data_IF_069767614279
#
_entry.id   IF_069767614279
#
_cell.length_a   1.000
_cell.length_b   1.000
_cell.length_c   1.000
_cell.angle_alpha   90.00
_cell.angle_beta   90.00
_cell.angle_gamma   90.00
#
_symmetry.space_group_name_H-M   'P 1'
#
loop_
_entity.id
_entity.type
_entity.pdbx_description
1 polymer ?
#
# COMPACT_ATOMS: atom_id res chain seq x y z
N UNK A 1 -16.83 2.46 -14.79
CA UNK A 1 -16.17 3.69 -14.60
C UNK A 1 -15.01 3.76 -15.57
N UNK A 2 -14.25 4.91 -15.47
CA UNK A 2 -13.34 5.09 -16.35
C UNK A 2 -12.18 5.62 -15.28
N UNK A 3 -10.46 5.23 -15.49
CA UNK A 3 -9.53 5.28 -15.04
C UNK A 3 -8.20 6.16 -15.26
N UNK A 4 -7.30 6.88 -15.06
CA UNK A 4 -6.49 7.35 -15.48
C UNK A 4 -5.35 6.29 -14.31
N UNK A 5 -4.99 5.38 -15.44
CA UNK A 5 -3.84 3.98 -15.27
C UNK A 5 -2.33 4.93 -15.65
N UNK A 6 -1.80 4.96 -14.48
CA UNK A 6 -0.37 5.86 -14.61
C UNK A 6 0.55 4.84 -15.28
N UNK A 7 0.43 3.18 -14.50
CA UNK A 7 0.81 2.06 -14.99
C UNK A 7 0.27 0.95 -15.04
N UNK A 8 0.29 -0.38 -15.66
CA UNK A 8 0.07 -2.06 -14.95
C UNK A 8 1.03 -2.89 -15.51
N UNK A 9 1.08 -3.74 -14.76
CA UNK A 9 2.38 -4.83 -15.14
C UNK A 9 2.00 -6.16 -14.28
N UNK A 10 3.22 -6.95 -14.40
CA UNK A 10 2.90 -8.03 -13.92
C UNK A 10 4.18 -8.24 -12.87
N UNK A 11 4.22 -8.67 -11.82
CA UNK A 11 5.48 -8.62 -10.83
C UNK A 11 4.96 -9.84 -9.83
N UNK A 12 5.71 -9.95 -8.64
CA UNK A 12 5.68 -10.26 -7.22
C UNK A 12 5.37 -8.88 -6.55
N UNK A 13 4.76 -9.12 -5.45
CA UNK A 13 4.15 -8.57 -4.38
C UNK A 13 5.62 -8.21 -3.64
N UNK A 14 6.16 -6.90 -3.61
CA UNK A 14 7.25 -6.93 -3.03
C UNK A 14 7.00 -6.29 -1.42
N UNK A 15 5.96 -6.08 -1.17
CA UNK A 15 5.56 -5.75 0.11
C UNK A 15 4.59 -6.63 0.59
N UNK A 16 4.09 -6.11 2.13
CA UNK A 16 2.76 -6.23 2.34
C UNK A 16 2.29 -7.88 2.93
N UNK A 17 1.10 -8.10 3.23
CA UNK A 17 0.80 -9.77 3.41
C UNK A 17 1.32 -10.86 2.57
N UNK A 18 1.02 -10.70 1.06
CA UNK A 18 1.31 -11.40 0.32
C UNK A 18 2.82 -11.04 -0.34
N UNK A 19 3.83 -10.77 0.03
CA UNK A 19 5.59 -10.56 -0.35
C UNK A 19 5.95 -11.29 -0.80
N UNK A 20 6.56 -11.34 -2.09
CA UNK A 20 6.93 -12.44 -2.62
C UNK A 20 5.98 -13.49 -3.68
N UNK A 21 4.67 -13.40 -3.75
CA UNK A 21 4.02 -13.86 -4.41
C UNK A 21 3.40 -12.95 -5.93
N UNK A 22 3.41 -13.65 -6.79
CA UNK A 22 3.10 -12.96 -8.30
C UNK A 22 1.33 -12.37 -7.50
N UNK A 23 1.59 -10.55 -8.70
CA UNK A 23 0.22 -10.19 -8.67
C UNK A 23 0.31 -9.60 -10.41
N UNK A 24 -0.57 -9.01 -10.28
CA UNK A 24 -0.83 -7.93 -11.25
C UNK A 24 -1.18 -6.24 -10.35
N UNK A 25 -0.29 -5.56 -10.82
CA UNK A 25 -0.62 -3.98 -10.16
C UNK A 25 -1.50 -3.44 -10.96
N UNK A 26 -1.91 -2.25 -10.69
CA UNK A 26 -2.57 -1.71 -11.61
C UNK A 26 -2.09 -0.08 -10.89
N UNK A 27 -1.41 0.80 -11.07
CA UNK A 27 -1.12 2.14 -10.62
C UNK A 27 -1.78 3.21 -10.95
N UNK A 28 -2.68 3.61 -10.09
CA UNK A 28 -3.58 5.19 -10.69
C UNK A 28 -2.41 6.15 -10.51
N UNK A 29 -3.15 6.92 -11.39
CA UNK A 29 -2.24 8.65 -11.68
C UNK A 29 -2.60 9.55 -10.68
N UNK A 30 -1.97 10.58 -9.85
CA UNK A 30 -2.65 11.11 -8.72
C UNK A 30 -2.90 11.06 -7.51
N UNK A 31 -1.96 11.36 -6.67
CA UNK A 31 -2.06 11.69 -4.86
C UNK A 31 -2.49 12.77 -4.46
N UNK A 32 -3.46 12.10 -3.25
CA UNK A 32 -3.67 13.51 -2.17
C UNK A 32 -2.35 14.34 -1.57
N UNK A 33 -1.45 13.48 -1.46
CA UNK A 33 0.18 13.69 -0.25
C UNK A 33 1.02 14.01 -1.00
N UNK A 34 2.07 14.81 -0.72
CA UNK A 34 3.36 14.88 -1.10
C UNK A 34 4.23 14.58 -0.17
N UNK A 35 4.94 13.44 0.12
CA UNK A 35 5.67 12.50 0.73
C UNK A 35 6.98 12.87 0.44
N UNK A 36 8.13 13.19 1.32
CA UNK A 36 9.33 13.80 0.80
C UNK A 36 10.09 12.34 0.36
N UNK A 37 9.91 11.18 0.87
CA UNK A 37 10.59 9.89 0.47
C UNK A 37 9.82 9.19 -0.89
N UNK A 38 9.04 10.07 -1.24
CA UNK A 38 7.82 9.22 -2.38
C UNK A 38 8.55 8.83 -3.67
N UNK A 39 8.95 7.28 -3.31
CA UNK A 39 9.41 6.70 -5.01
C UNK A 39 8.86 6.63 -6.44
N UNK A 40 7.50 7.06 -6.15
CA UNK A 40 6.43 7.36 -7.22
C UNK A 40 5.87 8.65 -7.68
N UNK A 41 6.47 10.03 -7.18
CA UNK A 41 6.30 10.89 -7.58
C UNK A 41 6.04 11.18 -8.61
N UNK A 42 6.69 10.05 -10.05
CA UNK A 42 6.04 10.68 -11.06
C UNK A 42 4.83 10.18 -11.67
N UNK A 43 4.22 9.15 -10.70
CA UNK A 43 2.82 9.07 -11.19
C UNK A 43 1.60 9.78 -10.16
N UNK A 44 1.86 10.75 -9.72
CA UNK A 44 1.82 12.03 -8.85
C UNK A 44 1.56 13.32 -9.58
N UNK A 45 2.69 13.78 -10.54
CA UNK A 45 2.48 14.74 -11.92
C UNK A 45 1.09 15.01 -12.48
N UNK A 46 0.30 15.69 -12.53
CA UNK A 46 -0.51 16.52 -13.43
C UNK A 46 -0.03 15.77 -15.10
N UNK A 47 0.70 15.90 -15.32
CA UNK A 47 1.61 15.46 -16.56
C UNK A 47 2.31 13.88 -16.57
N UNK A 48 1.50 13.54 -15.89
CA UNK A 48 2.48 12.07 -15.89
C UNK A 48 1.07 11.93 -17.16
N UNK A 49 1.60 10.88 -17.89
CA UNK A 49 1.25 10.12 -19.26
C UNK A 49 0.30 9.30 -18.68
N UNK A 50 -1.00 9.16 -18.48
CA UNK A 50 -2.24 7.90 -18.07
C UNK A 50 -2.88 7.36 -19.17
N UNK A 51 -3.07 6.03 -19.28
CA UNK A 51 -4.06 5.53 -20.04
C UNK A 51 -5.20 5.14 -19.51
N UNK A 52 -6.49 6.39 -20.23
CA UNK A 52 -7.91 5.76 -19.58
C UNK A 52 -8.63 4.79 -19.71
N UNK A 53 -8.77 4.00 -18.88
CA UNK A 53 -8.95 2.58 -18.94
C UNK A 53 -10.11 2.18 -18.33
N UNK A 54 -11.45 1.82 -18.93
CA UNK A 54 -12.86 0.79 -18.34
C UNK A 54 -12.35 0.46 -17.33
N UNK A 55 -13.38 0.17 -16.12
CA UNK A 55 -13.33 -1.14 -15.29
C UNK A 55 -13.58 -2.59 -16.05
N UNK A 56 -14.20 -2.23 -17.41
CA UNK A 56 -14.40 -3.61 -18.26
C UNK A 56 -12.60 -4.19 -18.82
N UNK A 57 -11.78 -3.02 -19.55
CA UNK A 57 -10.68 -3.24 -20.06
C UNK A 57 -9.69 -3.37 -18.70
N UNK A 58 -9.77 -2.86 -17.60
CA UNK A 58 -8.72 -3.23 -16.45
C UNK A 58 -9.01 -4.90 -16.07
N UNK A 59 -10.48 -5.00 -16.37
CA UNK A 59 -10.97 -6.88 -15.10
C UNK A 59 -10.52 -7.13 -16.96
N UNK A 60 -10.76 -7.59 -17.71
CA UNK A 60 -10.21 -7.87 -18.70
C UNK A 60 -8.94 -8.02 -19.08
N UNK A 61 -7.98 -7.37 -18.55
CA UNK A 61 -6.67 -6.98 -18.74
C UNK A 61 -5.98 -8.41 -17.40
N UNK A 62 -6.67 -7.85 -16.23
CA UNK A 62 -6.19 -8.68 -15.61
C UNK A 62 -6.12 -10.42 -15.38
N UNK A 63 -8.13 -10.49 -16.07
CA UNK A 63 -8.32 -12.04 -16.21
C UNK A 63 -7.28 -12.39 -17.07
N UNK A 64 -7.06 -11.78 -18.17
CA UNK A 64 -6.24 -12.54 -19.34
C UNK A 64 -4.80 -12.76 -18.66
N UNK A 65 -4.42 -12.36 -17.49
CA UNK A 65 -3.43 -12.98 -17.10
C UNK A 65 -3.06 -13.83 -16.62
N UNK A 66 -4.33 -14.83 -16.21
CA UNK A 66 -4.01 -15.89 -15.15
C UNK A 66 -3.83 -15.99 -13.36
N UNK A 67 -3.37 -14.66 -13.38
CA UNK A 67 -2.70 -14.62 -12.17
C UNK A 67 -3.77 -13.91 -11.17
N UNK A 68 -3.94 -14.33 -9.99
CA UNK A 68 -5.60 -14.07 -9.50
C UNK A 68 -5.40 -12.92 -8.35
N UNK A 69 -3.57 -12.90 -7.87
CA UNK A 69 -3.99 -11.56 -7.10
C UNK A 69 -3.65 -10.06 -7.31
N UNK A 70 -4.43 -9.29 -7.17
CA UNK A 70 -4.10 -8.00 -8.07
C UNK A 70 -4.05 -7.07 -7.06
N UNK A 71 -3.18 -6.47 -6.91
CA UNK A 71 -2.66 -4.79 -6.09
C UNK A 71 -3.11 -3.56 -6.68
N UNK A 72 -4.18 -3.04 -6.56
CA UNK A 72 -4.71 -1.35 -6.56
C UNK A 72 -3.28 -0.58 -5.99
N UNK A 73 -2.84 0.23 -6.59
CA UNK A 73 -2.14 1.20 -5.81
C UNK A 73 -2.05 2.56 -6.62
N UNK A 74 -1.19 3.49 -6.75
CA UNK A 74 -0.93 4.39 -7.44
C UNK A 74 0.31 5.64 -6.94
N UNK A 75 -0.46 7.02 -6.68
CA UNK A 75 -0.90 7.99 -6.34
C UNK A 75 -1.50 7.33 -4.96
N UNK A 76 -2.78 7.60 -5.34
CA UNK A 76 -4.07 7.15 -3.76
C UNK A 76 -5.14 6.50 -4.55
N UNK A 77 -5.47 5.18 -4.72
CA UNK A 77 -6.47 4.33 -5.46
C UNK A 77 -7.97 5.13 -4.31
N UNK A 78 -8.33 5.61 -2.96
CA UNK A 78 -9.15 5.74 -3.20
C UNK A 78 -9.52 7.25 -3.51
N UNK A 79 -8.93 7.77 -4.22
CA UNK A 79 -9.25 9.18 -4.63
C UNK A 79 -9.95 8.86 -6.10
N UNK A 80 -10.20 7.43 -6.27
CA UNK A 80 -10.27 7.19 -8.07
C UNK A 80 -12.18 6.87 -7.66
N UNK A 81 -12.76 8.01 -8.76
CA UNK A 81 -14.22 7.54 -8.47
C UNK A 81 -15.14 5.98 -9.17
N UNK A 82 -15.84 5.42 -7.88
CA UNK A 82 -15.85 3.94 -8.85
C UNK A 82 -15.03 3.47 -8.42
N UNK A 83 -13.83 3.61 -7.84
CA UNK A 83 -12.58 2.34 -7.85
C UNK A 83 -13.79 1.13 -7.00
N UNK A 84 -14.35 1.21 -6.25
CA UNK A 84 -15.53 -0.01 -5.88
C UNK A 84 -16.08 -0.88 -6.52
N UNK A 85 -16.25 -0.35 -8.01
CA UNK A 85 -17.18 -1.24 -8.92
C UNK A 85 -16.24 -2.10 -9.44
N UNK A 86 -14.50 -1.57 -9.46
CA UNK A 86 -13.49 -2.53 -10.60
C UNK A 86 -13.37 -3.53 -9.68
N UNK A 87 -13.31 -3.33 -7.88
CA UNK A 87 -13.00 -3.95 -6.72
C UNK A 87 -14.01 -5.47 -6.68
N UNK A 88 -15.08 -5.15 -6.41
CA UNK A 88 -16.22 -6.03 -6.76
C UNK A 88 -16.22 -6.84 -8.35
N UNK A 89 -15.84 -6.20 -9.40
CA UNK A 89 -15.64 -6.78 -10.72
C UNK A 89 -14.70 -7.80 -10.82
N UNK A 90 -13.42 -7.33 -10.33
CA UNK A 90 -12.39 -8.74 -9.97
C UNK A 90 -12.45 -9.70 -9.40
N UNK A 91 -13.12 -8.97 -7.73
CA UNK A 91 -13.58 -10.48 -6.82
C UNK A 91 -14.65 -11.25 -7.22
N UNK A 92 -15.47 -10.50 -7.88
CA UNK A 92 -16.39 -11.88 -8.75
C UNK A 92 -15.50 -12.36 -9.46
N UNK A 93 -14.79 -12.54 -10.09
CA UNK A 93 -13.90 -13.09 -11.07
C UNK A 93 -12.88 -13.80 -10.50
N UNK A 94 -12.84 -14.04 -9.31
CA UNK A 94 -12.02 -15.09 -8.23
C UNK A 94 -10.99 -14.62 -8.12
N UNK A 95 -11.00 -13.15 -8.54
CA UNK A 95 -9.03 -12.20 -7.73
C UNK A 95 -9.12 -11.97 -6.37
N UNK A 96 -8.14 -12.17 -5.65
CA UNK A 96 -7.76 -11.69 -4.48
C UNK A 96 -7.34 -10.06 -4.78
N UNK A 97 -7.90 -9.02 -4.16
CA UNK A 97 -8.02 -7.58 -3.99
C UNK A 97 -7.18 -7.08 -3.22
N UNK A 98 -5.99 -6.24 -3.15
CA UNK A 98 -5.57 -5.64 -1.98
C UNK A 98 -5.09 -4.45 -2.67
N UNK A 99 -5.89 -3.44 -1.94
CA UNK A 99 -5.21 -1.94 -1.76
C UNK A 99 -4.23 -1.31 -0.68
N UNK A 100 -3.07 -0.76 -1.38
CA UNK A 100 -2.39 -0.09 -1.12
C UNK A 100 -2.54 1.49 -0.99
N UNK A 101 -3.01 1.96 0.08
CA UNK A 101 -3.44 3.07 0.41
C UNK A 101 -2.65 4.10 1.74
N UNK A 102 -2.43 5.04 1.30
CA UNK A 102 -1.68 6.16 1.95
C UNK A 102 -2.64 6.61 3.68
N UNK A 103 -3.99 5.84 3.80
CA UNK A 103 -4.90 6.33 4.71
C UNK A 103 -4.90 7.42 5.39
N UNK A 104 -5.22 8.30 4.46
CA UNK A 104 -5.60 9.59 4.45
C UNK A 104 -7.28 10.07 4.09
N UNK A 105 -7.74 8.80 3.74
CA UNK A 105 -9.27 8.91 2.98
C UNK A 105 -9.86 7.72 3.66
N UNK A 106 -11.10 7.74 3.94
CA UNK A 106 -11.82 6.93 4.68
C UNK A 106 -11.97 5.48 3.89
N UNK A 107 -11.45 4.25 4.25
CA UNK A 107 -12.28 3.40 4.02
C UNK A 107 -13.45 2.73 4.31
N UNK A 108 -14.08 3.54 5.24
CA UNK A 108 -16.07 3.06 5.26
C UNK A 108 -16.45 2.44 4.49
N UNK A 109 -16.23 3.22 3.34
CA UNK A 109 -17.65 2.27 2.21
C UNK A 109 -17.23 1.44 1.95
N UNK A 110 -15.81 0.58 1.43
CA UNK A 110 -15.33 -0.26 0.98
C UNK A 110 -15.33 -1.10 1.88
N UNK A 111 -15.52 -0.77 3.58
CA UNK A 111 -15.22 -2.22 4.54
C UNK A 111 -16.94 -2.43 4.38
N UNK A 112 -17.84 -1.46 4.14
CA UNK A 112 -19.27 -1.84 4.41
C UNK A 112 -19.50 -3.06 2.86
N UNK A 113 -18.36 -2.89 2.10
CA UNK A 113 -18.95 -3.88 1.00
C UNK A 113 -19.13 -5.54 0.79
N UNK A 114 -20.08 -6.26 0.25
CA UNK A 114 -20.11 -7.27 0.16
C UNK A 114 -18.34 -8.40 -0.38
N UNK A 115 -18.11 -7.53 -1.04
CA UNK A 115 -17.13 -7.71 -1.78
C UNK A 115 -16.05 -6.88 -1.19
N UNK A 116 -15.58 -7.02 -0.15
CA UNK A 116 -14.29 -5.88 0.49
C UNK A 116 -12.97 -6.86 0.28
N UNK A 117 -11.95 -5.83 -0.47
CA UNK A 117 -10.71 -6.24 -0.64
C UNK A 117 -10.01 -5.95 0.94
N UNK A 118 -8.62 -6.77 0.77
CA UNK A 118 -7.50 -6.28 1.94
C UNK A 118 -7.05 -5.25 1.92
N UNK A 119 -6.74 -4.21 2.85
CA UNK A 119 -6.07 -3.04 3.04
C UNK A 119 -4.84 -3.39 3.64
N UNK A 120 -3.99 -2.64 2.80
CA UNK A 120 -2.11 -2.16 3.10
C UNK A 120 -2.44 -0.82 3.38
N UNK A 121 -2.49 -0.27 4.70
CA UNK A 121 -2.44 0.82 4.79
C UNK A 121 -0.84 1.57 5.40
N UNK A 122 -0.80 2.79 4.50
CA UNK A 122 0.81 3.13 4.63
C UNK A 122 1.17 4.37 5.68
N UNK A 123 0.88 3.91 6.79
CA UNK A 123 1.03 5.27 8.06
C UNK A 123 1.95 6.11 7.63
N UNK A 124 2.13 7.44 7.31
CA UNK A 124 2.83 8.49 6.83
C UNK A 124 3.27 9.08 8.33
N UNK A 125 4.67 8.72 8.02
CA UNK A 125 5.62 9.18 9.66
C UNK A 125 6.00 10.52 9.61
N UNK A 126 6.50 10.78 10.19
CA UNK A 126 6.74 12.38 10.52
C UNK A 126 8.18 12.38 8.82
N UNK A 127 8.64 12.06 9.18
CA UNK A 127 9.80 12.45 8.13
C UNK A 127 9.24 12.22 6.36
N UNK A 128 7.87 12.15 6.58
CA UNK A 128 7.54 11.91 5.04
C UNK A 128 6.83 13.16 5.12
N UNK A 129 6.80 14.17 5.69
CA UNK A 129 5.85 15.23 5.82
C UNK A 129 4.27 15.28 6.15
N UNK A 130 3.75 14.15 5.91
CA UNK A 130 2.45 14.04 5.92
C UNK A 130 1.66 13.34 7.14
N UNK A 131 2.03 13.05 7.95
CA UNK A 131 1.47 12.99 9.59
C UNK A 131 0.64 12.84 9.40
N UNK A 132 0.39 14.54 9.45
CA UNK A 132 -1.15 15.37 9.92
C UNK A 132 -2.26 15.05 9.41
N UNK A 133 -2.29 14.15 7.92
CA UNK A 133 -2.90 13.73 7.03
C UNK A 133 -3.96 12.17 6.81
N UNK A 134 -3.28 11.62 8.24
CA UNK A 134 -3.87 9.85 8.55
C UNK A 134 -4.62 10.55 9.53
N UNK A 135 -5.73 9.64 8.99
CA UNK A 135 -6.87 9.34 9.29
C UNK A 135 -7.32 7.77 9.88
N UNK A 136 -6.95 7.90 11.23
CA UNK A 136 -6.68 6.76 12.01
C UNK A 136 -7.47 5.99 12.56
N UNK A 137 -8.88 7.14 12.11
CA UNK A 137 -10.37 6.48 12.24
C UNK A 137 -10.60 5.15 11.38
N UNK A 138 -9.79 5.22 10.54
CA UNK A 138 -9.61 3.90 9.41
C UNK A 138 -9.43 2.64 10.29
N UNK A 139 -8.58 2.67 11.42
CA UNK A 139 -8.32 1.34 11.98
C UNK A 139 -9.44 0.80 12.89
N UNK A 140 -10.87 1.36 12.92
CA UNK A 140 -11.91 0.30 13.83
C UNK A 140 -12.23 -0.51 12.32
N UNK A 141 -11.91 -0.31 10.89
CA UNK A 141 -12.35 -1.75 10.09
C UNK A 141 -11.01 -2.19 9.62
N UNK A 142 -10.24 -2.60 10.46
CA UNK A 142 -8.88 -3.32 10.05
C UNK A 142 -9.48 -4.48 11.03
N UNK A 143 -8.97 -5.74 9.67
CA UNK A 143 -9.16 -7.00 9.63
C UNK A 143 -7.73 -7.83 10.15
N UNK A 144 -7.66 -9.07 10.43
CA UNK A 144 -6.71 -9.85 9.92
C UNK A 144 -6.26 -10.09 8.71
N UNK A 145 -6.56 -10.10 7.84
CA UNK A 145 -6.31 -9.90 6.13
C UNK A 145 -5.78 -8.76 5.87
N UNK A 146 -6.22 -7.76 6.69
CA UNK A 146 -5.21 -6.58 6.28
C UNK A 146 -4.02 -6.19 7.06
N UNK A 147 -2.95 -4.97 6.83
CA UNK A 147 -2.15 -4.90 7.04
C UNK A 147 -2.17 -3.40 7.42
N UNK A 148 -0.81 -2.70 8.49
CA UNK A 148 -0.62 -1.34 8.63
C UNK A 148 0.81 -1.80 8.67
N UNK A 149 1.14 -1.02 7.56
CA UNK A 149 2.68 -0.27 6.98
C UNK A 149 3.61 0.91 7.16
N UNK A 150 4.41 1.08 8.13
CA UNK A 150 5.65 2.21 8.88
C UNK A 150 6.96 1.92 7.84
N UNK A 151 6.96 2.92 7.18
CA UNK A 151 7.65 3.35 6.67
C UNK A 151 9.05 4.42 6.91
N UNK A 152 10.06 3.81 7.63
CA UNK A 152 10.66 4.64 8.51
C UNK A 152 11.93 5.28 8.06
N UNK A 153 12.32 6.04 8.21
CA UNK A 153 13.57 7.04 7.56
C UNK A 153 14.56 7.05 8.90
N UNK A 154 13.96 7.46 10.23
CA UNK A 154 14.72 8.30 11.31
C UNK A 154 14.39 7.49 12.23
N UNK A 155 14.84 7.83 13.68
CA UNK A 155 15.02 6.86 14.69
C UNK A 155 13.74 7.94 15.04
N UNK A 156 13.07 9.00 15.00
CA UNK A 156 11.95 10.06 15.22
C UNK A 156 11.00 8.92 14.80
N UNK A 157 10.95 8.18 13.43
CA UNK A 157 9.87 7.46 12.51
C UNK A 157 9.64 6.15 13.14
N UNK A 158 10.88 5.74 14.03
CA UNK A 158 10.59 4.67 14.44
C UNK A 158 9.62 4.22 15.80
N UNK A 159 10.30 5.61 16.63
CA UNK A 159 9.18 6.09 17.89
C UNK A 159 7.93 6.38 18.05
N UNK A 160 7.38 7.30 16.78
CA UNK A 160 6.31 7.43 16.71
C UNK A 160 5.67 5.91 15.73
N UNK A 161 6.39 4.89 15.28
CA UNK A 161 5.61 3.78 14.86
C UNK A 161 5.22 3.52 15.58
N UNK A 162 6.08 2.95 16.75
CA UNK A 162 5.88 2.36 18.40
C UNK A 162 4.69 2.77 18.96
N UNK A 163 4.68 3.92 18.90
CA UNK A 163 3.63 4.73 19.47
C UNK A 163 2.51 4.53 19.06
N UNK A 164 2.34 4.55 17.75
CA UNK A 164 1.09 4.24 17.04
C UNK A 164 0.76 2.97 17.26
N UNK A 165 1.73 2.05 17.21
CA UNK A 165 0.96 0.54 17.05
C UNK A 165 0.54 0.14 18.58
N UNK A 166 0.94 0.52 19.62
CA UNK A 166 0.62 0.40 20.98
C UNK A 166 -0.67 1.51 21.24
N UNK A 167 -0.75 2.84 20.73
CA UNK A 167 -2.18 3.40 20.68
C UNK A 167 -2.91 2.41 20.55
N UNK A 168 -3.32 2.25 19.59
CA UNK A 168 -4.02 1.54 18.73
C UNK A 168 -4.37 -0.04 18.41
N UNK A 169 -3.94 -0.87 19.48
CA UNK A 169 -3.04 -1.92 19.81
C UNK A 169 -3.19 -2.82 18.29
N UNK A 170 -2.81 -1.95 17.19
CA UNK A 170 -2.68 -2.87 15.56
C UNK A 170 -2.00 -4.28 15.94
N UNK A 171 -1.32 -4.92 16.50
CA UNK A 171 -0.94 -6.32 16.12
C UNK A 171 -2.01 -7.07 16.85
N UNK A 172 -3.11 -6.65 17.44
CA UNK A 172 -4.32 -7.58 17.58
C UNK A 172 -5.70 -7.72 16.68
N UNK A 173 -4.97 -6.80 15.62
CA UNK A 173 -5.98 -6.17 14.94
C UNK A 173 -5.58 -6.99 13.23
N UNK A 174 -4.40 -7.00 12.90
CA UNK A 174 -3.72 -6.68 11.62
C UNK A 174 -2.66 -7.22 11.73
N UNK A 175 -1.59 -7.47 10.38
CA UNK A 175 -0.74 -7.26 10.19
C UNK A 175 -0.13 -6.32 10.39
N UNK A 176 1.42 -6.12 11.02
CA UNK A 176 1.85 -4.71 11.49
C UNK A 176 3.41 -4.95 10.60
N UNK A 177 4.02 -3.81 9.73
CA UNK A 177 5.36 -4.12 9.06
C UNK A 177 5.95 -2.62 9.41
N UNK A 178 6.87 -2.40 9.40
CA UNK A 178 8.26 -1.75 9.56
C UNK A 178 8.75 -1.73 8.77
N UNK A 179 9.12 -1.09 7.67
CA UNK A 179 10.01 -0.83 6.25
C UNK A 179 11.35 0.21 6.50
N UNK A 180 12.45 0.03 6.12
CA UNK A 180 13.18 1.23 5.55
C UNK A 180 12.49 1.96 4.05
N UNK A 181 12.77 3.09 4.77
CA UNK A 181 13.14 4.01 3.13
C UNK A 181 14.42 3.60 2.89
N UNK A 182 14.61 3.46 1.68
CA UNK A 182 15.52 3.09 0.68
C UNK A 182 16.57 3.86 0.49
N UNK A 183 17.46 3.71 1.02
CA UNK A 183 19.12 4.29 1.46
C UNK A 183 18.94 5.35 2.65
N UNK A 184 17.68 4.90 3.26
CA UNK A 184 17.64 5.74 4.47
C UNK A 184 18.14 4.92 6.02
N UNK A 185 17.25 4.72 7.10
CA UNK A 185 17.63 4.09 8.16
C UNK A 185 17.60 2.54 7.89
N UNK A 186 19.11 2.34 8.12
CA UNK A 186 19.61 1.00 8.05
C UNK A 186 18.83 -0.31 8.42
N UNK A 187 18.07 -1.04 7.29
CA UNK A 187 17.46 -2.30 8.31
C UNK A 187 17.86 -2.98 9.41
N UNK A 188 19.16 -3.10 9.70
CA UNK A 188 19.53 -3.80 11.21
C UNK A 188 19.04 -2.89 12.60
N UNK A 189 19.09 -1.54 12.00
CA UNK A 189 18.81 -0.14 13.22
C UNK A 189 17.47 -0.95 13.39
N UNK A 190 16.60 -0.77 12.61
CA UNK A 190 15.16 -1.28 12.46
C UNK A 190 14.90 -2.62 13.73
N UNK A 191 15.59 -3.84 13.47
CA UNK A 191 15.60 -4.98 14.17
C UNK A 191 16.08 -4.77 15.92
N UNK A 192 17.40 -3.51 15.45
CA UNK A 192 18.02 -3.54 17.08
C UNK A 192 16.50 -2.59 17.91
N UNK A 193 16.13 -1.96 17.17
CA UNK A 193 15.00 -1.09 17.89
C UNK A 193 13.77 -2.13 18.12
N UNK A 194 13.11 -3.02 17.12
CA UNK A 194 11.96 -3.82 17.64
C UNK A 194 12.67 -4.70 18.97
N UNK A 195 13.62 -5.02 19.24
CA UNK A 195 14.57 -6.03 20.17
C UNK A 195 14.33 -5.18 21.80
N UNK A 196 14.59 -4.03 21.27
CA UNK A 196 15.24 -3.25 22.50
C UNK A 196 13.50 -3.19 22.87
N UNK A 197 12.69 -2.56 21.99
CA UNK A 197 11.62 -1.96 22.43
C UNK A 197 10.82 -3.25 22.75
N UNK A 198 10.43 -4.30 22.37
CA UNK A 198 9.64 -5.91 22.44
C UNK A 198 8.70 -5.61 21.81
N UNK A 199 9.10 -5.54 20.55
CA UNK A 199 7.92 -4.95 19.58
C UNK A 199 7.29 -6.49 18.56
N UNK A 200 6.79 -7.56 20.26
CA UNK A 200 5.69 -8.69 19.81
C UNK A 200 4.87 -8.29 18.62
N UNK A 201 4.93 -9.13 17.65
CA UNK A 201 3.99 -8.85 16.67
C UNK A 201 4.01 -8.17 15.36
N UNK A 202 5.33 -7.24 15.22
CA UNK A 202 5.87 -6.63 14.33
C UNK A 202 6.48 -7.31 13.44
N UNK A 203 6.83 -6.96 12.28
CA UNK A 203 7.98 -7.49 11.32
C UNK A 203 8.44 -6.63 10.70
N UNK A 204 10.10 -7.09 10.85
CA UNK A 204 10.86 -6.14 9.62
C UNK A 204 9.95 -6.51 8.18
N UNK A 205 9.73 -5.65 6.93
CA UNK A 205 9.81 -6.07 5.86
C UNK A 205 10.45 -5.37 4.74
N UNK A 206 11.61 -5.65 4.14
CA UNK A 206 12.12 -5.31 2.93
C UNK A 206 11.04 -5.34 1.56
N UNK A 207 11.51 -3.94 0.91
CA UNK A 207 10.91 -3.97 -0.48
C UNK A 207 11.83 -5.06 -1.61
N UNK A 208 11.30 -6.31 -1.71
CA UNK A 208 12.30 -7.15 -2.10
C UNK A 208 12.01 -6.54 -3.93
N UNK A 209 11.57 -5.98 -4.27
CA UNK A 209 11.71 -5.06 -5.71
C UNK A 209 12.78 -4.73 -5.72
N UNK A 210 13.51 -4.01 -5.01
CA UNK A 210 14.48 -3.08 -4.29
C UNK A 210 15.72 -3.89 -4.73
N UNK A 211 15.79 -5.29 -3.87
CA UNK A 211 17.00 -6.23 -3.99
C UNK A 211 16.94 -7.19 -5.09
N UNK A 212 15.67 -7.38 -5.96
CA UNK A 212 15.58 -8.48 -6.96
C UNK A 212 16.22 -7.51 -8.56
N UNK A 213 15.35 -6.07 -8.60
CA UNK A 213 15.88 -5.07 -9.78
C UNK A 213 16.66 -4.05 -9.65
N UNK A 214 16.80 -3.22 -10.43
CA UNK A 214 17.45 -2.10 -10.22
C UNK A 214 16.29 -1.25 -9.08
N UNK A 215 16.56 -0.90 -8.57
CA UNK A 215 15.72 0.00 -7.36
C UNK A 215 15.49 0.99 -7.92
N UNK A 216 15.42 1.62 -9.40
CA UNK A 216 14.63 2.70 -9.88
C UNK A 216 13.88 1.92 -10.96
N UNK A 217 13.59 0.97 -11.24
CA UNK A 217 13.00 -0.05 -12.56
C UNK A 217 11.75 0.26 -12.00
N UNK A 218 10.88 0.62 -13.28
CA UNK A 218 9.49 0.63 -13.33
C UNK A 218 8.91 -0.58 -13.83
N UNK A 219 7.35 -0.71 -13.76
CA UNK A 219 7.08 -2.05 -13.66
C UNK A 219 7.40 -3.39 -13.27
N UNK A 220 8.15 -3.23 -12.24
CA UNK A 220 8.62 -4.88 -11.35
C UNK A 220 8.29 -4.51 -9.93
#
# INVERSE_FOLDING_TARGET
>A
MIFPVAEKFISINGESIRAGEPAVFIRFRGCNLRCGYCDTKWANSPDCPAEMLSTEELSSYVIGTGITNVTLTGGEPLLQEGIYELIEKLMKNGCNVEIETNGSISAAELDAMPFRPAFTFDYKLPSSGMESAMLTENYKYLRECDAVKFVSGTEADLEKAAEIISRFALTEKCKVYISPVFGGIEPKRIVEFMLERKLNGVRLQLQLHKYIWDPEKRGV
#
